data_IF_135885334614
#
_entry.id   IF_135885334614
#
_cell.length_a   1.000
_cell.length_b   1.000
_cell.length_c   1.000
_cell.angle_alpha   90.00
_cell.angle_beta   90.00
_cell.angle_gamma   90.00
#
_symmetry.space_group_name_H-M   'P 1'
#
loop_
_entity.id
_entity.type
_entity.pdbx_description
1 polymer ?
#
# COMPACT_ATOMS: atom_id res chain seq x y z
N UNK A 1 11.84 17.57 -11.71
CA UNK A 1 12.49 16.10 -11.43
C UNK A 1 12.94 15.78 -10.25
N UNK A 2 12.20 15.08 -9.84
CA UNK A 2 12.17 15.02 -8.36
C UNK A 2 13.62 13.55 -8.22
N UNK A 3 14.20 13.97 -7.25
CA UNK A 3 15.80 13.63 -6.82
C UNK A 3 14.85 11.68 -6.47
N UNK A 4 14.80 10.93 -6.70
CA UNK A 4 14.47 9.92 -6.09
C UNK A 4 15.34 8.82 -5.34
N UNK A 5 16.07 9.49 -4.51
CA UNK A 5 17.45 9.26 -3.58
C UNK A 5 16.55 8.62 -2.02
N UNK A 6 14.93 8.74 -1.97
CA UNK A 6 14.15 8.74 -0.64
C UNK A 6 13.27 8.13 -0.74
N UNK A 7 12.24 7.56 -1.60
CA UNK A 7 11.03 7.04 -2.31
C UNK A 7 11.60 5.40 -2.24
N UNK A 8 10.90 4.69 -1.09
CA UNK A 8 10.99 3.23 -0.91
C UNK A 8 9.57 2.76 -1.31
N UNK A 9 9.75 2.06 -2.10
CA UNK A 9 8.75 1.31 -2.59
C UNK A 9 9.09 -0.10 -2.20
N UNK A 10 7.82 -0.51 -1.40
CA UNK A 10 8.18 -1.81 -0.95
C UNK A 10 6.66 -3.03 -0.95
N UNK A 11 5.81 -2.33 -0.87
CA UNK A 11 4.19 -3.47 -1.52
C UNK A 11 4.30 -2.87 -3.07
N UNK A 12 3.78 -4.47 -4.08
CA UNK A 12 3.25 -3.93 -5.53
C UNK A 12 2.61 -4.78 -5.46
N UNK A 13 1.37 -4.59 -6.01
CA UNK A 13 -0.36 -5.40 -6.65
C UNK A 13 -0.60 -4.82 -7.84
N UNK A 14 -0.83 -5.72 -8.82
CA UNK A 14 -1.70 -5.30 -10.03
C UNK A 14 -3.22 -5.34 -9.74
N UNK A 15 -4.03 -4.34 -10.39
CA UNK A 15 -5.26 -4.47 -10.40
C UNK A 15 -5.68 -5.67 -11.07
N UNK A 16 -6.93 -6.41 -10.31
CA UNK A 16 -7.27 -7.68 -11.56
C UNK A 16 -7.50 -7.71 -12.78
N UNK A 17 -7.55 -6.12 -13.30
CA UNK A 17 -7.90 -6.44 -14.79
C UNK A 17 -6.10 -6.33 -15.23
N UNK A 18 -5.31 -6.12 -14.30
CA UNK A 18 -3.86 -5.96 -14.87
C UNK A 18 -3.50 -4.32 -15.57
N UNK A 19 -4.09 -3.44 -15.39
CA UNK A 19 -4.35 -2.14 -16.30
C UNK A 19 -3.56 -1.22 -15.29
N UNK A 20 -3.73 -1.49 -13.94
CA UNK A 20 -3.31 -0.86 -13.08
C UNK A 20 -2.45 -1.06 -11.69
N UNK A 21 -0.62 -0.95 -12.03
CA UNK A 21 0.04 -1.00 -10.88
C UNK A 21 0.32 -0.31 -9.88
N UNK A 22 -0.62 -1.15 -8.98
CA UNK A 22 -0.43 0.01 -7.18
C UNK A 22 0.63 -0.61 -5.88
N UNK A 23 1.41 0.87 -5.93
CA UNK A 23 2.61 0.55 -5.08
C UNK A 23 2.55 1.14 -3.81
N UNK A 24 2.85 0.77 -2.76
CA UNK A 24 3.20 1.76 -1.55
C UNK A 24 4.31 2.12 -1.45
N UNK A 25 4.78 3.42 -0.96
CA UNK A 25 5.78 3.81 -1.04
C UNK A 25 6.18 5.00 0.58
N UNK A 26 6.85 4.93 1.12
CA UNK A 26 7.81 5.78 2.45
C UNK A 26 8.69 6.66 1.37
N UNK A 27 8.35 7.82 2.20
CA UNK A 27 9.36 8.74 1.50
C UNK A 27 9.90 9.50 3.48
N UNK A 28 11.22 8.79 3.95
CA UNK A 28 11.71 9.78 4.89
C UNK A 28 11.77 11.05 5.39
N UNK A 29 11.40 11.90 6.50
CA UNK A 29 11.29 10.96 7.93
C UNK A 29 10.26 10.39 8.07
N UNK A 30 9.08 10.53 6.97
CA UNK A 30 7.79 10.12 7.52
C UNK A 30 7.89 8.60 7.53
N UNK A 31 6.98 8.21 8.35
CA UNK A 31 6.72 6.96 8.41
C UNK A 31 5.48 6.19 8.18
N UNK A 32 4.61 7.16 7.14
CA UNK A 32 3.13 6.92 6.79
C UNK A 32 3.61 6.27 4.98
N UNK A 33 3.30 5.34 4.73
CA UNK A 33 3.46 5.09 3.29
C UNK A 33 1.98 6.27 2.70
N UNK A 34 2.53 6.08 1.08
CA UNK A 34 1.46 6.55 0.67
C UNK A 34 1.20 5.62 -0.53
N UNK A 35 0.11 5.66 -1.15
CA UNK A 35 -0.40 4.79 -2.20
C UNK A 35 -0.31 5.19 -3.12
N UNK A 36 1.15 4.77 -4.75
CA UNK A 36 1.16 5.20 -5.49
C UNK A 36 0.26 4.55 -7.08
N UNK A 37 -0.02 4.69 -8.22
CA UNK A 37 -0.56 4.08 -9.02
C UNK A 37 0.25 4.39 -10.30
N UNK A 38 1.06 3.39 -11.18
CA UNK A 38 1.27 3.02 -12.28
C UNK A 38 0.46 2.90 -13.63
N UNK A 39 0.11 3.72 -14.22
CA UNK A 39 -0.60 3.22 -15.25
C UNK A 39 0.29 2.99 -16.71
N UNK A 40 0.08 1.85 -17.45
CA UNK A 40 1.14 1.80 -18.32
C UNK A 40 0.79 2.22 -19.67
N UNK A 41 -0.20 2.11 -19.81
CA UNK A 41 -1.05 3.38 -21.07
C UNK A 41 -0.51 4.06 -21.18
N UNK A 42 -0.41 5.17 -20.26
CA UNK A 42 -0.60 6.59 -20.43
C UNK A 42 1.57 7.36 -19.67
N UNK A 43 2.07 5.63 -18.96
CA UNK A 43 3.26 5.06 -18.76
C UNK A 43 3.86 6.54 -17.47
N UNK A 44 2.22 7.17 -16.89
CA UNK A 44 2.35 7.90 -15.78
C UNK A 44 2.44 6.95 -14.54
N UNK A 45 3.44 7.68 -13.46
CA UNK A 45 3.77 6.93 -12.05
C UNK A 45 3.08 8.24 -11.47
N UNK A 46 2.00 8.12 -10.48
CA UNK A 46 1.00 9.41 -9.58
C UNK A 46 1.02 8.42 -8.28
N UNK A 47 0.93 9.65 -7.47
CA UNK A 47 0.47 9.64 -5.96
C UNK A 47 -0.85 9.36 -6.16
N UNK A 48 -1.30 8.38 -5.81
CA UNK A 48 -3.04 8.10 -5.52
C UNK A 48 -4.10 8.50 -4.37
N UNK A 49 -3.09 8.09 -3.41
CA UNK A 49 -3.78 8.32 -1.89
C UNK A 49 -2.49 8.30 -0.54
N UNK A 50 -2.35 9.46 -0.26
CA UNK A 50 -1.73 9.60 1.01
C UNK A 50 -1.83 9.48 2.62
N UNK A 51 -3.09 8.50 2.82
CA UNK A 51 -3.56 8.65 4.21
C UNK A 51 -3.26 7.01 4.68
N UNK A 52 -2.35 6.20 4.20
CA UNK A 52 -2.34 5.01 4.78
C UNK A 52 -2.26 5.42 6.45
N UNK A 53 -2.20 3.90 6.80
CA UNK A 53 -2.11 4.46 9.04
C UNK A 53 -0.80 3.51 9.25
N UNK A 54 0.18 3.60 8.54
CA UNK A 54 1.92 3.12 8.82
C UNK A 54 2.55 2.64 7.84
N UNK A 55 3.84 2.30 7.74
CA UNK A 55 4.76 2.08 6.75
C UNK A 55 4.16 0.76 6.19
N UNK A 56 3.89 0.26 5.08
CA UNK A 56 3.35 -0.73 4.08
C UNK A 56 4.26 -1.42 3.65
N UNK A 57 4.61 -2.74 3.93
CA UNK A 57 5.43 -3.67 3.64
C UNK A 57 4.92 -4.77 2.51
N UNK A 58 3.55 -5.49 3.03
CA UNK A 58 3.05 -5.67 1.81
C UNK A 58 1.77 -5.59 1.67
N UNK A 59 1.15 -5.57 0.09
CA UNK A 59 0.39 -4.90 -0.36
C UNK A 59 -0.57 -6.76 -1.87
N UNK A 60 -1.54 -6.67 -1.78
CA UNK A 60 -1.92 -7.41 -2.31
C UNK A 60 -3.46 -7.14 -2.91
N UNK A 61 -3.62 -7.15 -3.89
CA UNK A 61 -5.29 -6.89 -4.54
C UNK A 61 -5.97 -8.23 -4.34
N UNK A 62 -7.40 -7.80 -3.80
CA UNK A 62 -8.33 -8.52 -3.36
C UNK A 62 -9.20 -9.22 -4.63
N UNK A 63 -9.95 -9.91 -4.76
CA UNK A 63 -11.17 -10.11 -6.07
C UNK A 63 -12.30 -9.26 -6.29
N UNK A 64 -12.19 -8.36 -5.47
CA UNK A 64 -13.02 -7.22 -5.82
C UNK A 64 -12.35 -5.89 -6.04
N UNK A 65 -11.10 -5.71 -6.01
CA UNK A 65 -10.41 -4.43 -6.39
C UNK A 65 -9.91 -3.88 -5.59
N UNK A 66 -10.46 -4.22 -4.34
CA UNK A 66 -9.69 -3.63 -2.68
C UNK A 66 -8.50 -3.82 -2.83
N UNK A 67 -7.64 -3.56 -1.57
CA UNK A 67 -6.50 -3.50 -1.66
C UNK A 67 -6.06 -4.80 -0.19
N UNK A 68 -5.83 -5.72 0.40
CA UNK A 68 -5.72 -5.85 1.14
C UNK A 68 -3.76 -5.79 1.59
N UNK A 69 -3.35 -4.96 2.99
CA UNK A 69 -2.01 -4.39 3.42
C UNK A 69 -1.91 -5.11 4.88
N UNK A 70 -0.70 -5.01 5.15
CA UNK A 70 -0.44 -5.19 6.58
C UNK A 70 0.85 -4.01 6.65
N UNK A 71 0.84 -3.63 8.11
CA UNK A 71 1.82 -2.64 8.51
C UNK A 71 3.25 -3.29 9.27
N UNK A 72 4.16 -2.52 9.13
CA UNK A 72 5.49 -3.01 9.36
C UNK A 72 5.59 -2.52 11.03
N UNK A 73 5.88 -3.59 11.64
CA UNK A 73 6.35 -3.54 12.92
C UNK A 73 4.99 -3.23 13.82
N UNK A 74 3.92 -3.16 13.54
CA UNK A 74 2.44 -3.20 13.89
C UNK A 74 2.80 -3.51 15.49
N UNK A 75 1.61 -3.40 16.60
CA UNK A 75 1.88 -3.53 17.82
C UNK A 75 0.87 -5.05 17.88
N UNK A 76 0.33 -5.64 16.46
CA UNK A 76 0.08 -7.16 16.50
C UNK A 76 -0.05 -7.10 15.02
N UNK A 77 0.10 -8.71 14.58
CA UNK A 77 -0.25 -8.92 13.48
C UNK A 77 -1.43 -8.54 12.47
N UNK A 78 -2.12 -7.16 11.88
CA UNK A 78 -2.93 -7.28 11.46
C UNK A 78 -2.91 -7.25 9.44
N UNK A 79 -3.90 -7.41 9.14
CA UNK A 79 -4.45 -7.11 7.71
C UNK A 79 -5.42 -6.09 7.78
N UNK A 80 -5.25 -5.10 6.67
CA UNK A 80 -6.20 -4.24 6.36
C UNK A 80 -6.83 -4.33 5.36
N UNK A 81 -8.33 -4.12 4.82
CA UNK A 81 -8.77 -3.61 3.54
C UNK A 81 -9.20 -2.14 2.94
N UNK A 82 -8.46 -2.18 2.28
CA UNK A 82 -8.43 -0.88 1.91
C UNK A 82 -8.85 -0.45 0.31
N UNK A 83 -10.07 0.38 0.56
CA UNK A 83 -10.47 0.90 -1.03
C UNK A 83 -9.82 1.86 -1.29
N UNK A 84 -9.27 1.72 -2.43
CA UNK A 84 -7.96 2.55 -3.23
C UNK A 84 -9.19 3.97 -4.16
N UNK A 85 -10.09 3.51 -4.83
CA UNK A 85 -11.07 4.48 -5.69
C UNK A 85 -11.66 5.50 -4.62
N UNK A 86 -11.92 5.40 -3.02
CA UNK A 86 -12.29 6.19 -2.25
C UNK A 86 -11.17 6.54 -1.15
N UNK A 87 -10.16 5.74 -1.00
CA UNK A 87 -8.41 6.11 -0.71
C UNK A 87 -9.02 5.96 1.10
N UNK A 88 -9.58 4.74 1.61
CA UNK A 88 -10.13 4.57 2.87
C UNK A 88 -9.77 3.36 3.23
N UNK A 89 -9.21 2.67 4.30
CA UNK A 89 -9.41 1.63 5.10
C UNK A 89 -11.10 1.25 5.44
N UNK A 90 -11.31 0.12 4.80
CA UNK A 90 -12.95 -0.03 5.36
C UNK A 90 -12.52 -1.41 6.21
N UNK A 91 -12.00 -2.25 6.27
CA UNK A 91 -11.92 -3.34 7.17
C UNK A 91 -10.60 -3.37 7.52
N UNK A 92 -10.21 -4.22 9.16
CA UNK A 92 -9.02 -4.55 9.67
C UNK A 92 -9.33 -5.98 10.51
N UNK A 93 -8.27 -7.05 10.64
CA UNK A 93 -8.18 -8.08 11.57
C UNK A 93 -7.62 -8.18 12.00
N UNK A 94 -7.32 -8.65 13.37
CA UNK A 94 -5.83 -8.94 14.07
C UNK A 94 -5.48 -10.53 13.49
N UNK A 95 -4.71 -10.50 13.63
CA UNK A 95 -4.18 -12.59 13.82
C UNK A 95 -3.52 -12.59 15.09
N UNK A 96 -3.99 -13.60 15.74
CA UNK A 96 -3.80 -13.50 17.21
C UNK A 96 -2.09 -14.50 17.37
N UNK A 97 -1.18 -13.94 17.31
CA UNK A 97 0.15 -14.52 17.23
C UNK A 97 1.42 -13.84 17.77
N UNK A 98 2.27 -14.51 18.21
CA UNK A 98 3.67 -14.21 19.19
C UNK A 98 4.38 -13.18 17.96
N UNK A 99 4.24 -13.24 16.35
CA UNK A 99 4.82 -12.11 15.68
C UNK A 99 3.60 -11.27 15.42
N UNK A 100 4.40 -9.95 14.92
CA UNK A 100 3.75 -8.84 14.52
C UNK A 100 4.48 -8.04 13.27
N UNK A 101 5.85 -8.55 12.43
CA UNK A 101 5.99 -7.85 11.39
C UNK A 101 5.80 -8.82 10.38
N UNK A 102 5.80 -8.45 9.06
CA UNK A 102 5.39 -9.24 7.63
C UNK A 102 6.68 -8.97 7.04
#
# INVERSE_FOLDING_TARGET
MIKSTHLKMEGLSWNNAGTLLYATAVIEPNPYSSLWVYDPETTELRKHCDNLSGEIESLETLPDDRLAFSIHDDQALSFHVYDPEQCQTVQGSLIQTPYNDI
#
